data_IF_796925225800
#
_entry.id   IF_796925225800
#
_cell.length_a   1.000
_cell.length_b   1.000
_cell.length_c   1.000
_cell.angle_alpha   90.00
_cell.angle_beta   90.00
_cell.angle_gamma   90.00
#
_symmetry.space_group_name_H-M   'P 1'
#
loop_
_entity.id
_entity.type
_entity.pdbx_description
1 polymer ?
#
# COMPACT_ATOMS: atom_id res chain seq x y z
N UNK A 1 -16.59 -2.59 3.69
CA UNK A 1 -16.48 -3.49 2.30
C UNK A 1 -16.70 -2.82 0.50
N UNK A 2 -15.71 -2.72 -0.03
CA UNK A 2 -15.97 -1.98 -1.67
C UNK A 2 -16.22 -3.43 -2.30
N UNK A 3 -17.35 -3.69 -2.33
CA UNK A 3 -18.14 -4.57 -3.05
C UNK A 3 -17.67 -4.29 -4.74
N UNK A 4 -16.45 -5.17 -5.02
CA UNK A 4 -15.63 -5.10 -6.32
C UNK A 4 -16.91 -5.19 -7.60
N UNK A 5 -17.23 -4.22 -8.53
CA UNK A 5 -18.19 -4.71 -9.34
C UNK A 5 -16.82 -5.42 -10.57
N UNK A 6 -18.07 -6.40 -11.18
CA UNK A 6 -17.27 -7.25 -12.35
C UNK A 6 -17.91 -6.31 -13.62
N UNK A 7 -17.54 -7.02 -14.50
CA UNK A 7 -17.76 -6.41 -16.17
C UNK A 7 -19.50 -6.26 -16.10
N UNK A 8 -19.76 -8.06 -15.86
CA UNK A 8 -20.92 -8.15 -15.87
C UNK A 8 -22.38 -7.48 -15.31
N UNK A 9 -21.84 -6.95 -14.24
CA UNK A 9 -22.50 -5.94 -13.38
C UNK A 9 -22.64 -4.76 -13.52
N UNK A 10 -21.90 -4.26 -14.56
CA UNK A 10 -21.98 -2.90 -15.34
C UNK A 10 -22.84 -2.78 -16.65
N UNK A 11 -22.92 -4.24 -17.12
CA UNK A 11 -23.82 -4.24 -18.43
C UNK A 11 -25.06 -4.60 -18.14
N UNK A 12 -25.46 -5.54 -16.95
CA UNK A 12 -26.38 -5.47 -15.80
C UNK A 12 -26.91 -4.04 -15.48
N UNK A 13 -26.56 -3.15 -14.93
CA UNK A 13 -27.32 -2.17 -14.72
C UNK A 13 -27.31 -1.26 -15.92
N UNK A 14 -26.32 -1.24 -16.95
CA UNK A 14 -26.74 -0.22 -17.77
C UNK A 14 -27.89 -0.88 -18.88
N UNK A 15 -28.36 -2.36 -18.94
CA UNK A 15 -29.48 -2.94 -19.42
C UNK A 15 -30.85 -2.40 -18.50
N UNK A 16 -30.49 -2.11 -16.99
CA UNK A 16 -31.85 -1.93 -16.32
C UNK A 16 -32.09 -0.51 -16.43
N UNK A 17 -30.63 0.39 -16.91
CA UNK A 17 -30.90 1.81 -17.21
C UNK A 17 -31.56 1.97 -18.37
N UNK A 18 -31.13 1.19 -19.29
CA UNK A 18 -31.85 1.64 -20.58
C UNK A 18 -33.57 0.72 -20.44
N UNK A 19 -33.89 -0.08 -20.00
CA UNK A 19 -35.59 -0.44 -19.10
C UNK A 19 -35.93 1.04 -18.73
N UNK A 20 -34.70 1.60 -18.18
CA UNK A 20 -35.70 2.50 -16.85
C UNK A 20 -35.97 3.90 -17.54
N UNK A 21 -35.07 4.46 -18.80
CA UNK A 21 -35.42 5.10 -19.82
C UNK A 21 -36.43 4.36 -20.65
N UNK A 22 -36.62 4.07 -21.17
CA UNK A 22 -38.35 3.18 -21.65
C UNK A 22 -39.09 3.66 -21.23
N UNK A 23 -39.25 3.23 -19.58
CA UNK A 23 -40.42 3.09 -19.11
C UNK A 23 -40.67 4.67 -18.42
N UNK A 24 -39.73 5.84 -18.31
CA UNK A 24 -40.11 6.90 -17.80
C UNK A 24 -39.33 7.59 -18.55
N UNK A 25 -39.28 7.91 -20.18
CA UNK A 25 -38.62 9.16 -20.94
C UNK A 25 -38.07 10.30 -19.65
N UNK A 26 -37.04 11.14 -19.52
CA UNK A 26 -37.33 12.08 -19.16
C UNK A 26 -37.23 12.35 -17.52
N UNK A 27 -37.28 11.34 -16.84
CA UNK A 27 -37.45 11.37 -15.28
C UNK A 27 -36.92 11.83 -14.36
N UNK A 28 -36.10 12.23 -13.05
CA UNK A 28 -35.54 12.72 -12.63
C UNK A 28 -34.45 11.65 -12.27
N UNK A 29 -35.24 10.20 -11.94
CA UNK A 29 -34.75 9.04 -11.10
C UNK A 29 -33.47 8.35 -12.61
N UNK A 30 -33.86 8.77 -13.45
CA UNK A 30 -33.21 8.25 -14.83
C UNK A 30 -31.93 9.32 -14.98
N UNK A 31 -31.86 10.34 -15.27
CA UNK A 31 -31.28 11.31 -14.69
C UNK A 31 -29.74 10.86 -13.41
N UNK A 32 -30.53 10.63 -12.20
CA UNK A 32 -30.00 10.63 -11.02
C UNK A 32 -28.76 9.07 -11.37
N UNK A 33 -29.75 8.02 -11.57
CA UNK A 33 -28.90 6.81 -12.02
C UNK A 33 -27.88 6.64 -12.90
N UNK A 34 -28.37 7.53 -14.36
CA UNK A 34 -27.40 7.87 -15.24
C UNK A 34 -25.58 8.40 -14.47
N UNK A 35 -25.98 9.37 -13.48
CA UNK A 35 -24.85 9.75 -12.92
C UNK A 35 -23.98 9.20 -12.09
N UNK A 36 -25.11 8.39 -11.04
CA UNK A 36 -24.29 7.56 -9.85
C UNK A 36 -23.66 6.46 -11.12
N UNK A 37 -24.34 5.59 -12.46
CA UNK A 37 -23.48 5.01 -12.73
C UNK A 37 -22.31 5.81 -13.58
N UNK A 38 -22.18 6.72 -14.11
CA UNK A 38 -21.11 7.42 -14.64
C UNK A 38 -19.80 7.08 -13.03
N UNK A 39 -20.24 7.78 -12.15
CA UNK A 39 -19.50 8.06 -10.93
C UNK A 39 -18.92 6.47 -10.72
N UNK A 40 -19.91 5.37 -10.96
CA UNK A 40 -19.12 4.30 -10.70
C UNK A 40 -18.07 3.65 -11.27
N UNK A 41 -18.34 3.51 -12.90
CA UNK A 41 -17.42 3.21 -13.86
C UNK A 41 -16.17 3.96 -14.08
N UNK A 42 -16.06 5.74 -13.35
CA UNK A 42 -14.80 6.35 -13.10
C UNK A 42 -14.30 5.62 -11.65
N UNK A 43 -14.80 5.17 -10.95
CA UNK A 43 -14.43 4.40 -9.13
C UNK A 43 -13.99 2.96 -9.61
N UNK A 44 -14.36 2.36 -11.18
CA UNK A 44 -13.62 1.25 -10.82
C UNK A 44 -12.29 1.14 -11.43
N UNK A 45 -11.31 0.03 -10.56
CA UNK A 45 -9.93 0.44 -11.39
C UNK A 45 -9.25 -0.83 -12.27
N UNK A 46 -10.71 -1.78 -12.16
CA UNK A 46 -10.37 -2.75 -12.92
C UNK A 46 -10.65 -3.14 -13.92
N UNK A 47 -9.88 -1.93 -15.07
CA UNK A 47 -10.98 -2.09 -16.74
C UNK A 47 -9.85 -2.87 -17.93
N UNK A 48 -10.13 -4.04 -18.28
CA UNK A 48 -10.27 -4.50 -19.20
C UNK A 48 -10.62 -4.04 -20.20
N UNK A 49 -9.17 -4.30 -21.41
CA UNK A 49 -10.10 -3.65 -23.15
C UNK A 49 -10.94 -4.29 -23.52
N UNK A 50 -11.54 -5.68 -23.14
CA UNK A 50 -12.37 -6.02 -23.59
C UNK A 50 -13.58 -5.61 -22.85
N UNK A 51 -13.78 -5.65 -21.80
CA UNK A 51 -14.76 -4.93 -20.86
C UNK A 51 -15.16 -3.40 -21.38
N UNK A 52 -14.48 -2.67 -21.72
CA UNK A 52 -14.61 -1.55 -22.30
C UNK A 52 -15.15 -1.69 -24.02
N UNK A 53 -14.46 -2.41 -24.64
CA UNK A 53 -15.26 -2.50 -25.94
C UNK A 53 -16.61 -3.26 -25.72
N UNK A 54 -16.86 -4.04 -24.53
CA UNK A 54 -18.31 -4.57 -24.48
C UNK A 54 -18.80 -2.96 -24.24
N UNK A 55 -19.07 -2.87 -23.05
CA UNK A 55 -20.02 -1.59 -22.78
C UNK A 55 -19.88 -0.34 -23.62
N UNK A 56 -18.86 0.07 -24.53
CA UNK A 56 -18.88 0.96 -25.16
C UNK A 56 -20.20 0.15 -26.63
N UNK A 57 -19.66 -0.94 -26.83
CA UNK A 57 -20.86 -1.74 -28.00
C UNK A 57 -22.30 -1.83 -27.22
N UNK A 58 -22.50 -2.04 -26.08
CA UNK A 58 -24.12 -1.73 -25.36
C UNK A 58 -24.59 -0.86 -25.45
N UNK A 59 -23.72 0.21 -25.00
CA UNK A 59 -24.24 1.91 -24.90
C UNK A 59 -24.61 2.12 -26.62
N UNK A 60 -23.59 2.04 -27.96
CA UNK A 60 -24.08 2.61 -28.99
C UNK A 60 -25.50 1.50 -29.59
N UNK A 61 -25.69 -0.04 -28.72
CA UNK A 61 -26.84 -0.43 -29.48
C UNK A 61 -28.40 -0.29 -28.40
N UNK A 62 -28.09 0.90 -27.60
CA UNK A 62 -29.45 1.09 -26.67
C UNK A 62 -29.57 2.23 -26.95
N UNK A 63 -31.01 2.32 -27.09
CA UNK A 63 -31.73 3.90 -27.15
C UNK A 63 -31.56 4.48 -25.82
N UNK A 64 -30.75 5.40 -25.54
CA UNK A 64 -30.40 6.21 -24.55
C UNK A 64 -30.13 7.44 -25.22
N UNK A 65 -30.46 8.74 -24.35
CA UNK A 65 -30.76 10.30 -24.61
C UNK A 65 -29.22 10.37 -24.99
N UNK A 66 -28.64 10.93 -25.58
CA UNK A 66 -27.52 11.50 -26.76
C UNK A 66 -26.34 12.07 -25.50
N UNK A 67 -27.34 12.93 -24.48
CA UNK A 67 -26.29 13.47 -23.52
C UNK A 67 -25.50 12.38 -22.07
N UNK A 68 -26.44 11.68 -22.34
CA UNK A 68 -26.12 9.84 -21.42
C UNK A 68 -25.20 9.40 -21.58
N UNK A 69 -24.90 9.02 -23.04
CA UNK A 69 -24.36 8.22 -24.14
C UNK A 69 -22.94 8.69 -24.10
N UNK A 70 -22.82 10.21 -24.18
CA UNK A 70 -21.80 10.95 -24.08
C UNK A 70 -21.42 11.05 -22.96
N UNK A 71 -21.75 11.26 -21.88
CA UNK A 71 -21.18 11.21 -20.58
C UNK A 71 -20.26 9.94 -20.25
N UNK A 72 -21.40 8.46 -20.61
CA UNK A 72 -20.77 7.37 -20.38
C UNK A 72 -19.76 7.27 -21.08
N UNK A 73 -19.52 7.63 -22.46
CA UNK A 73 -18.21 7.68 -23.43
C UNK A 73 -17.43 8.65 -22.75
N UNK A 74 -17.17 9.74 -22.13
CA UNK A 74 -16.04 10.24 -21.65
C UNK A 74 -15.97 9.63 -20.14
N UNK A 75 -16.67 9.28 -19.58
CA UNK A 75 -16.30 8.39 -17.97
C UNK A 75 -15.01 7.02 -18.55
N UNK A 76 -15.80 6.40 -19.47
CA UNK A 76 -14.94 5.39 -20.39
C UNK A 76 -13.40 5.53 -20.59
N UNK A 77 -13.25 7.06 -21.30
CA UNK A 77 -12.32 7.30 -21.28
C UNK A 77 -11.21 7.77 -21.08
N UNK A 78 -12.08 8.50 -19.43
CA UNK A 78 -10.80 8.61 -18.46
C UNK A 78 -10.52 7.29 -17.59
N UNK A 79 -11.34 6.36 -17.48
CA UNK A 79 -10.75 5.13 -17.46
C UNK A 79 -9.33 4.57 -17.36
N UNK A 80 -8.87 5.23 -18.16
CA UNK A 80 -7.30 4.75 -18.27
C UNK A 80 -6.59 5.96 -17.77
N UNK A 81 -6.80 6.69 -17.74
CA UNK A 81 -5.76 8.02 -17.22
C UNK A 81 -5.14 8.19 -15.94
N UNK A 82 -6.48 7.59 -15.33
CA UNK A 82 -6.48 7.63 -13.66
C UNK A 82 -4.81 6.80 -12.82
N UNK A 83 -4.35 5.83 -14.31
CA UNK A 83 -3.20 4.92 -13.39
C UNK A 83 -1.85 5.84 -14.16
N UNK A 84 -1.35 7.21 -13.83
CA UNK A 84 -0.29 7.70 -13.93
C UNK A 84 0.96 6.68 -12.81
N UNK A 85 1.33 5.85 -13.19
CA UNK A 85 2.48 4.86 -12.33
C UNK A 85 3.14 4.81 -11.95
N UNK A 86 3.66 6.35 -12.12
CA UNK A 86 4.91 7.12 -11.52
C UNK A 86 4.56 7.49 -9.79
N UNK A 87 2.97 8.38 -10.24
CA UNK A 87 2.82 9.02 -8.76
C UNK A 87 2.02 8.31 -7.30
N UNK A 88 1.50 6.90 -8.43
CA UNK A 88 0.91 6.03 -7.52
C UNK A 88 1.88 5.02 -6.69
N UNK A 89 3.77 4.97 -7.29
CA UNK A 89 4.50 4.65 -6.38
C UNK A 89 5.17 5.34 -5.36
N UNK A 90 4.91 6.52 -5.19
CA UNK A 90 5.56 7.79 -4.43
C UNK A 90 4.27 8.32 -3.16
N UNK A 91 3.67 7.79 -3.78
CA UNK A 91 1.94 8.30 -3.15
C UNK A 91 1.12 7.16 -2.00
N UNK A 92 1.42 5.84 -2.62
CA UNK A 92 0.60 4.61 -1.81
C UNK A 92 1.81 4.53 -0.84
N UNK A 93 1.05 4.25 0.23
CA UNK A 93 1.60 3.98 1.43
C UNK A 93 2.08 2.73 1.41
N UNK A 94 3.55 2.12 1.02
CA UNK A 94 3.90 0.36 1.32
C UNK A 94 3.81 -0.22 1.99
N UNK A 95 3.21 -1.40 1.82
CA UNK A 95 2.90 -2.41 3.16
C UNK A 95 4.34 -3.16 3.09
N UNK A 96 4.79 -3.11 4.22
CA UNK A 96 6.13 -4.05 4.53
C UNK A 96 5.05 -5.21 5.47
N UNK A 97 5.47 -6.66 4.36
CA UNK A 97 4.23 -8.19 5.25
C UNK A 97 6.02 -8.18 6.36
N UNK A 98 7.08 -8.13 6.44
CA UNK A 98 7.61 -8.68 7.47
C UNK A 98 8.88 -7.62 7.47
N UNK A 99 8.90 -7.00 8.72
CA UNK A 99 9.91 -5.68 8.98
C UNK A 99 11.16 -6.20 9.42
N UNK A 100 11.27 -7.57 10.12
CA UNK A 100 12.09 -7.72 10.74
C UNK A 100 13.14 -8.23 9.55
N UNK A 101 12.79 -9.03 8.66
CA UNK A 101 13.90 -9.43 7.17
C UNK A 101 14.42 -8.30 6.69
N UNK A 102 14.22 -7.00 6.83
CA UNK A 102 14.78 -5.71 6.61
C UNK A 102 15.91 -4.91 7.21
N UNK A 103 15.85 -5.84 8.61
CA UNK A 103 16.87 -5.08 9.73
C UNK A 103 18.48 -5.82 9.29
N UNK A 104 19.19 -4.57 9.21
CA UNK A 104 20.51 -5.50 9.13
C UNK A 104 21.47 -5.76 10.92
N UNK A 105 22.38 -6.03 10.90
CA UNK A 105 23.30 -6.45 12.02
C UNK A 105 23.32 -5.38 12.74
N UNK A 106 23.98 -4.38 12.21
CA UNK A 106 24.01 -2.47 12.37
C UNK A 106 22.37 -2.07 13.13
N UNK A 107 21.44 -2.76 12.45
CA UNK A 107 19.99 -2.01 12.60
C UNK A 107 19.53 -3.02 14.19
N UNK A 108 19.84 -4.21 14.11
CA UNK A 108 19.91 -5.10 15.34
C UNK A 108 20.60 -4.54 17.14
N UNK A 109 21.96 -4.13 16.58
CA UNK A 109 22.96 -4.00 17.53
C UNK A 109 22.36 -2.35 17.91
N UNK A 110 22.15 -1.69 17.30
CA UNK A 110 21.66 -0.33 17.60
C UNK A 110 19.93 -0.05 18.48
N UNK A 111 19.43 -1.46 17.84
CA UNK A 111 18.00 -1.53 18.82
C UNK A 111 18.93 -1.96 19.89
N UNK A 112 19.09 -3.09 20.30
CA UNK A 112 20.22 -3.99 21.24
C UNK A 112 20.52 -2.92 22.25
N UNK A 113 21.46 -1.83 21.78
CA UNK A 113 21.94 -0.84 22.78
C UNK A 113 21.52 0.32 23.07
N UNK A 114 20.04 0.62 22.84
CA UNK A 114 19.10 1.85 22.69
C UNK A 114 18.38 1.09 24.14
N UNK A 115 18.05 2.55 25.04
CA UNK A 115 18.20 2.75 26.54
C UNK A 115 16.86 2.75 26.17
N UNK A 116 16.28 3.79 25.77
CA UNK A 116 14.87 4.54 25.76
C UNK A 116 14.30 3.76 24.44
N UNK A 117 12.52 3.81 24.42
CA UNK A 117 11.77 3.27 23.86
C UNK A 117 11.74 4.12 22.47
N UNK A 118 11.70 5.19 22.87
CA UNK A 118 11.88 6.01 21.70
C UNK A 118 13.14 6.06 20.53
N UNK A 119 14.24 5.72 21.50
CA UNK A 119 15.81 5.92 20.75
C UNK A 119 15.73 4.13 19.87
N UNK A 120 14.76 3.16 20.46
CA UNK A 120 14.20 1.99 19.94
C UNK A 120 13.34 2.35 18.11
N UNK A 121 12.51 3.10 18.49
CA UNK A 121 11.31 3.98 17.43
C UNK A 121 12.58 4.20 16.53
N UNK A 122 12.81 5.54 16.84
CA UNK A 122 14.42 6.38 15.69
C UNK A 122 14.86 5.21 14.85
N UNK A 123 15.46 4.22 15.72
CA UNK A 123 16.48 3.50 14.47
C UNK A 123 15.16 2.74 13.84
N UNK A 124 14.39 2.10 14.00
CA UNK A 124 13.05 1.57 13.10
C UNK A 124 12.57 2.94 12.35
N UNK A 125 12.70 3.76 12.78
CA UNK A 125 12.01 4.91 11.45
C UNK A 125 13.17 5.06 10.36
N UNK A 126 14.21 5.50 10.83
CA UNK A 126 15.37 5.53 9.69
C UNK A 126 16.04 4.42 9.07
N UNK A 127 15.67 3.46 9.62
CA UNK A 127 15.70 2.25 8.48
C UNK A 127 14.49 2.16 7.67
N UNK A 128 13.34 2.45 8.04
CA UNK A 128 11.92 2.62 6.90
C UNK A 128 12.33 3.34 6.36
N UNK A 129 12.71 4.89 6.78
CA UNK A 129 12.88 5.71 5.75
C UNK A 129 14.50 5.49 4.55
N UNK A 130 15.01 4.66 5.42
CA UNK A 130 16.30 4.25 4.36
C UNK A 130 16.14 2.94 3.11
N UNK A 131 14.77 2.65 3.63
CA UNK A 131 14.28 1.80 2.20
C UNK A 131 13.38 2.62 1.72
N UNK A 132 12.84 3.72 1.69
CA UNK A 132 12.39 5.02 0.76
C UNK A 132 11.14 4.79 1.27
N UNK A 133 10.62 4.70 2.38
CA UNK A 133 9.12 4.56 2.97
C UNK A 133 8.68 6.26 3.18
N UNK A 134 7.85 6.85 2.53
CA UNK A 134 7.09 7.90 2.24
C UNK A 134 6.15 7.80 3.49
N UNK A 135 5.43 7.26 3.29
CA UNK A 135 3.93 7.16 4.17
C UNK A 135 3.42 5.50 4.96
N UNK A 136 3.53 5.26 6.45
CA UNK A 136 3.49 3.94 6.86
C UNK A 136 1.58 3.44 6.87
N UNK A 137 1.77 2.48 6.47
CA UNK A 137 0.00 1.78 6.40
C UNK A 137 0.37 1.31 7.72
N UNK A 138 -1.21 1.07 8.29
CA UNK A 138 -1.10 0.56 9.77
C UNK A 138 -0.64 -0.84 10.15
N UNK A 139 -0.37 -1.84 9.44
CA UNK A 139 0.22 -2.82 8.98
C UNK A 139 1.42 -2.86 9.45
N UNK A 140 2.59 -1.91 8.75
CA UNK A 140 3.86 -1.65 8.95
C UNK A 140 3.97 -1.42 10.04
N UNK A 141 3.51 -0.40 10.86
CA UNK A 141 3.57 -0.07 12.23
C UNK A 141 2.96 -0.68 12.87
N UNK A 142 2.32 -1.81 13.34
CA UNK A 142 2.16 -2.74 14.04
C UNK A 142 2.99 -4.35 13.79
N UNK A 143 3.84 -4.09 12.82
CA UNK A 143 5.13 -5.02 12.86
C UNK A 143 5.89 -4.83 13.33
N UNK A 144 6.54 -3.19 13.18
CA UNK A 144 7.35 -2.26 13.84
C UNK A 144 7.26 -2.78 15.53
N UNK A 145 6.52 -2.14 15.92
CA UNK A 145 5.78 -2.29 17.46
C UNK A 145 5.63 -3.95 17.43
N UNK A 146 5.45 -4.92 17.18
CA UNK A 146 5.61 -6.19 17.46
C UNK A 146 7.29 -6.69 17.48
N UNK A 147 8.03 -5.93 16.80
CA UNK A 147 9.74 -6.33 17.02
C UNK A 147 10.18 -5.62 17.54
N UNK A 148 9.46 -4.24 18.42
CA UNK A 148 10.45 -3.84 19.27
C UNK A 148 9.79 -4.35 20.31
N UNK A 149 8.73 -4.59 20.71
CA UNK A 149 8.02 -5.54 21.64
C UNK A 149 8.55 -7.07 22.35
N UNK A 150 9.21 -7.75 20.78
CA UNK A 150 9.97 -9.01 20.63
C UNK A 150 11.54 -8.27 21.35
N UNK A 151 11.84 -7.82 21.17
CA UNK A 151 13.20 -7.27 21.52
C UNK A 151 13.35 -6.39 23.09
N UNK A 152 12.32 -6.23 23.34
CA UNK A 152 11.81 -5.53 24.77
C UNK A 152 12.23 -6.84 25.87
N UNK A 153 11.03 -8.34 25.21
CA UNK A 153 10.68 -9.25 26.08
C UNK A 153 12.47 -10.04 25.93
N UNK A 154 12.98 -9.65 24.86
CA UNK A 154 14.18 -10.78 25.30
C UNK A 154 15.18 -10.07 26.09
N UNK A 155 15.30 -8.90 26.36
CA UNK A 155 15.73 -8.68 27.36
C UNK A 155 15.02 -8.52 28.96
N UNK A 156 14.46 -9.01 28.48
CA UNK A 156 13.60 -9.48 30.14
C UNK A 156 12.99 -8.30 30.83
N UNK A 157 12.56 -7.13 29.93
CA UNK A 157 11.55 -5.90 30.37
C UNK A 157 10.24 -6.64 30.42
N UNK A 158 10.01 -5.87 31.63
CA UNK A 158 8.19 -6.48 32.21
C UNK A 158 7.34 -6.22 31.16
N UNK A 159 6.56 -6.83 30.65
CA UNK A 159 5.56 -7.02 29.52
C UNK A 159 4.42 -5.71 29.79
N UNK A 160 4.76 -4.75 28.97
CA UNK A 160 3.83 -3.66 28.88
C UNK A 160 2.34 -3.63 28.82
N UNK A 161 1.94 -3.17 29.32
CA UNK A 161 0.24 -2.31 29.76
C UNK A 161 -0.32 -2.50 28.25
N UNK A 162 -1.70 -3.06 27.96
CA UNK A 162 -2.19 -2.92 26.54
C UNK A 162 -2.13 -1.88 26.52
N UNK A 163 -2.73 -0.28 27.47
CA UNK A 163 -2.63 0.93 26.55
C UNK A 163 -1.27 1.57 26.16
N UNK A 164 -0.37 1.35 27.28
CA UNK A 164 0.72 2.07 26.92
C UNK A 164 1.25 1.35 25.04
N UNK A 165 0.97 0.15 24.91
CA UNK A 165 1.06 -0.32 23.58
C UNK A 165 0.77 0.32 22.32
N UNK A 166 -0.71 1.26 22.78
CA UNK A 166 -1.92 1.45 21.91
C UNK A 166 -0.69 2.64 21.47
N UNK A 167 -0.60 3.76 22.76
CA UNK A 167 -0.17 5.00 22.70
C UNK A 167 1.40 4.88 21.83
N UNK A 168 2.23 3.96 21.34
CA UNK A 168 3.15 3.89 21.08
C UNK A 168 3.20 3.73 19.63
N UNK A 169 1.61 3.63 19.24
CA UNK A 169 1.30 3.69 17.72
C UNK A 169 1.61 4.83 17.02
N UNK A 170 1.02 5.79 17.70
CA UNK A 170 0.87 6.81 17.87
C UNK A 170 2.35 7.99 18.13
N UNK A 171 3.13 7.49 18.85
CA UNK A 171 4.41 7.97 18.96
C UNK A 171 5.36 7.75 18.03
N UNK A 172 4.81 6.50 17.68
CA UNK A 172 6.22 6.09 16.57
C UNK A 172 5.62 6.49 15.01
N UNK A 173 4.21 6.96 15.06
CA UNK A 173 3.87 7.95 13.66
C UNK A 173 4.46 9.33 13.75
N UNK A 174 4.62 10.13 15.12
CA UNK A 174 5.35 10.86 15.12
C UNK A 174 6.59 11.14 14.97
N UNK A 175 6.95 10.29 15.36
CA UNK A 175 8.89 9.97 15.65
C UNK A 175 9.30 9.64 13.80
N UNK A 176 8.33 8.69 13.04
CA UNK A 176 8.90 8.51 11.92
C UNK A 176 8.73 9.63 10.91
N UNK A 177 7.44 10.82 10.81
CA UNK A 177 7.12 11.97 10.23
C UNK A 177 8.23 12.76 10.66
N UNK A 178 8.76 13.19 11.76
CA UNK A 178 9.89 13.61 12.35
C UNK A 178 11.26 13.36 12.13
N UNK A 179 11.34 11.89 10.88
CA UNK A 179 12.68 11.46 10.62
C UNK A 179 12.97 11.97 9.39
N UNK A 180 14.02 12.66 8.84
CA UNK A 180 14.32 13.22 8.00
C UNK A 180 14.47 12.15 6.72
N UNK A 181 13.68 12.67 5.22
CA UNK A 181 13.59 11.19 3.93
C UNK A 181 15.02 11.97 3.76
N UNK A 182 15.41 10.51 3.12
CA UNK A 182 16.58 10.39 2.77
C UNK A 182 16.35 10.56 1.00
N UNK A 183 17.13 11.69 0.62
CA UNK A 183 17.01 11.83 -1.00
C UNK A 183 18.09 11.05 -1.57
N UNK A 184 18.03 10.38 -2.35
CA UNK A 184 18.69 9.69 -3.05
C UNK A 184 20.16 10.24 -3.91
N UNK A 185 20.02 11.23 -3.75
CA UNK A 185 21.06 12.48 -3.95
C UNK A 185 22.55 12.41 -3.45
N UNK A 186 22.25 11.26 -2.49
CA UNK A 186 23.60 11.51 -1.12
C UNK A 186 23.91 10.19 -0.95
N UNK A 187 23.11 9.63 -1.45
CA UNK A 187 23.39 7.79 -0.92
C UNK A 187 25.06 7.41 -1.58
N UNK A 188 25.59 8.67 -2.20
CA UNK A 188 27.11 8.10 -2.50
C UNK A 188 27.71 8.24 -1.69
N UNK A 189 27.81 9.17 -0.66
CA UNK A 189 28.81 9.41 0.63
C UNK A 189 28.49 8.54 1.81
N UNK A 190 27.66 7.81 2.23
CA UNK A 190 27.28 7.08 3.01
C UNK A 190 28.58 5.68 2.97
N UNK A 191 28.25 4.73 1.90
CA UNK A 191 29.09 4.00 1.85
C UNK A 191 30.89 3.77 1.14
N UNK A 192 31.15 5.45 1.12
CA UNK A 192 32.58 5.54 1.34
C UNK A 192 33.30 5.60 2.35
N UNK A 193 33.66 4.03 3.24
CA UNK A 193 34.27 3.33 3.85
C UNK A 193 35.18 2.37 3.74
N UNK A 194 36.08 2.77 3.57
CA UNK A 194 37.03 1.51 3.18
C UNK A 194 36.74 0.13 3.15
N UNK A 195 37.19 -0.14 1.62
CA UNK A 195 37.15 -2.18 1.42
C UNK A 195 37.71 -2.61 2.39
N UNK A 196 37.09 -3.60 3.17
CA UNK A 196 38.18 -4.52 3.65
C UNK A 196 37.66 -5.67 2.34
N UNK A 197 39.40 -6.21 1.99
CA UNK A 197 39.86 -7.25 1.19
C UNK A 197 38.94 -8.72 1.07
N UNK A 198 39.00 -8.34 0.26
CA UNK A 198 38.02 -9.72 0.17
C UNK A 198 39.17 -11.17 -0.55
N UNK A 199 40.49 -11.21 0.60
CA UNK A 199 40.90 -12.99 0.76
C UNK A 199 40.55 -13.57 2.12
N UNK A 200 39.65 -14.39 1.40
CA UNK A 200 40.09 -15.44 2.38
C UNK A 200 39.64 -16.16 3.57
N UNK A 201 38.19 -16.99 4.07
CA UNK A 201 38.34 -17.13 5.03
C UNK A 201 37.33 -18.35 4.27
N UNK A 202 37.16 -20.04 4.61
CA UNK A 202 36.62 -20.76 4.30
C UNK A 202 34.88 -20.82 4.68
N UNK A 203 34.13 -21.12 4.09
CA UNK A 203 32.75 -21.35 3.72
C UNK A 203 32.73 -22.42 4.84
N UNK A 204 31.96 -22.62 6.27
CA UNK A 204 31.60 -23.54 6.70
C UNK A 204 30.19 -24.46 6.39
N UNK A 205 29.97 -25.61 5.70
CA UNK A 205 28.61 -26.28 5.48
C UNK A 205 28.01 -26.61 6.28
N UNK A 206 26.38 -25.74 6.20
CA UNK A 206 25.19 -25.74 6.90
C UNK A 206 24.82 -27.10 7.37
N UNK A 207 25.56 -28.25 7.98
CA UNK A 207 25.28 -29.44 7.53
C UNK A 207 25.87 -29.46 8.94
N UNK A 208 26.33 -28.78 9.69
CA UNK A 208 26.90 -29.55 11.37
C UNK A 208 26.29 -28.40 12.06
N UNK A 209 24.90 -27.98 12.50
CA UNK A 209 24.60 -27.41 13.25
C UNK A 209 23.38 -28.64 13.97
N UNK A 210 22.97 -29.61 13.42
CA UNK A 210 22.31 -30.80 13.87
C UNK A 210 22.36 -31.28 14.55
N UNK A 211 24.04 -31.57 14.69
CA UNK A 211 24.45 -33.09 15.56
C UNK A 211 24.91 -32.72 17.43
N UNK A 212 24.85 -31.14 17.62
CA UNK A 212 25.19 -31.00 19.33
C UNK A 212 24.32 -30.79 20.29
N UNK A 213 22.84 -31.42 19.61
CA UNK A 213 21.94 -31.42 20.51
C UNK A 213 21.19 -33.13 20.74
N UNK A 214 21.93 -33.86 21.30
CA UNK A 214 21.62 -34.67 22.42
C UNK A 214 23.06 -35.15 22.97
#
# INVERSE_FOLDING_TARGET
MSQVWSISDFLSELRHLGQLTKMRPGSLVVTTMATTFVERIRAAKNWTSAGIIQLIGEVQSMELPDAIKESIQEAVETCQTNEASHIKLSTCGQKIVHVPAYLTTADWQALESAVSKDDQMSVMAKRLRAMGLTSLKENTVHQVLATLLYVNHSRGQPQMQPRAIHSMVDDFQAIFHGTAKIDCAQTGHLLGGSSPEWRGLAEPSIHEWLQSSQ
#
